data_IF_748001500768
#
_entry.id   IF_748001500768
#
_cell.length_a   1.000
_cell.length_b   1.000
_cell.length_c   1.000
_cell.angle_alpha   90.00
_cell.angle_beta   90.00
_cell.angle_gamma   90.00
#
_symmetry.space_group_name_H-M   'P 1'
#
loop_
_entity.id
_entity.type
_entity.pdbx_description
1 polymer ?
#
# COMPACT_ATOMS: atom_id res chain seq x y z
N UNK A 1 14.04 17.33 13.20
CA UNK A 1 15.06 15.66 13.22
C UNK A 1 14.12 14.13 13.49
N UNK A 2 14.06 13.77 12.47
CA UNK A 2 13.10 12.32 12.51
C UNK A 2 13.59 11.53 13.23
N UNK A 3 13.05 10.87 14.21
CA UNK A 3 13.17 10.13 15.42
C UNK A 3 13.00 8.88 14.97
N UNK A 4 13.80 7.89 15.19
CA UNK A 4 13.07 6.49 14.68
C UNK A 4 13.28 5.62 16.44
N UNK A 5 11.92 4.80 15.88
CA UNK A 5 12.10 4.06 17.49
C UNK A 5 12.52 2.68 17.31
N UNK A 6 13.18 2.61 18.08
CA UNK A 6 13.61 0.75 18.32
C UNK A 6 13.55 0.25 19.85
N UNK A 7 13.13 -1.13 19.67
CA UNK A 7 12.88 -1.78 21.00
C UNK A 7 14.50 -3.25 20.78
N UNK A 8 15.19 -3.04 21.56
CA UNK A 8 15.89 -3.96 22.47
C UNK A 8 14.84 -4.96 23.33
N UNK A 9 15.08 -6.27 22.33
CA UNK A 9 15.05 -7.33 22.79
C UNK A 9 15.61 -8.08 24.40
N UNK A 10 16.67 -7.71 24.03
CA UNK A 10 17.27 -8.07 25.36
C UNK A 10 17.37 -6.89 26.75
N UNK A 11 17.58 -5.63 26.27
CA UNK A 11 17.05 -4.53 27.07
C UNK A 11 15.67 -4.60 27.81
N UNK A 12 14.89 -5.46 26.60
CA UNK A 12 13.66 -4.80 26.95
C UNK A 12 13.29 -3.53 27.16
N UNK A 13 14.07 -2.24 26.27
CA UNK A 13 13.74 -0.80 26.30
C UNK A 13 13.39 -0.44 24.97
N UNK A 14 12.68 0.46 24.55
CA UNK A 14 12.52 1.28 24.17
C UNK A 14 13.70 2.67 23.78
N UNK A 15 14.07 2.52 22.44
CA UNK A 15 15.03 3.32 22.32
C UNK A 15 14.78 4.36 21.46
N UNK A 16 14.69 5.96 21.20
CA UNK A 16 14.57 7.08 20.74
C UNK A 16 15.72 7.18 19.83
N UNK A 17 16.40 7.13 18.60
CA UNK A 17 17.15 7.01 17.49
C UNK A 17 16.99 8.51 16.36
N UNK A 18 18.02 8.77 16.25
CA UNK A 18 18.05 9.78 14.94
C UNK A 18 18.14 8.56 13.96
N UNK A 19 17.78 9.26 12.38
CA UNK A 19 17.87 8.32 11.14
C UNK A 19 19.25 7.74 10.63
N UNK A 20 20.20 8.38 11.13
CA UNK A 20 21.54 7.96 10.60
C UNK A 20 22.34 7.21 12.13
N UNK A 21 21.92 7.26 13.33
CA UNK A 21 22.56 6.30 14.15
C UNK A 21 22.58 4.82 13.81
N UNK A 22 23.56 4.40 14.38
CA UNK A 22 23.85 3.01 14.27
C UNK A 22 22.62 2.25 15.13
N UNK A 23 22.20 0.87 14.70
CA UNK A 23 20.59 0.51 14.81
C UNK A 23 21.06 -0.96 16.10
N UNK A 24 22.18 0.06 17.34
CA UNK A 24 22.46 -0.85 18.55
C UNK A 24 21.61 0.09 19.58
N UNK A 25 21.79 -0.96 20.53
CA UNK A 25 21.01 -0.55 21.62
C UNK A 25 22.62 0.02 22.38
N UNK A 26 22.28 1.27 22.96
CA UNK A 26 23.52 2.01 23.44
C UNK A 26 23.67 1.50 25.29
N UNK A 27 22.77 0.47 25.61
CA UNK A 27 23.19 -0.54 26.82
C UNK A 27 24.18 -1.67 26.56
N UNK A 28 23.29 -2.20 25.81
CA UNK A 28 23.77 -3.91 25.68
C UNK A 28 24.21 -4.14 23.72
N UNK A 29 24.54 -3.14 23.18
CA UNK A 29 25.17 -3.52 21.85
C UNK A 29 23.99 -3.82 20.86
N UNK A 30 23.18 -4.90 21.57
CA UNK A 30 22.39 -5.61 20.83
C UNK A 30 21.61 -4.77 20.26
N UNK A 31 21.71 -5.40 18.39
CA UNK A 31 20.47 -4.79 17.14
C UNK A 31 19.27 -4.12 17.59
N UNK A 32 18.83 -3.46 17.52
CA UNK A 32 17.56 -3.06 17.71
C UNK A 32 16.65 -3.38 16.70
N UNK A 33 15.37 -3.64 17.21
CA UNK A 33 14.00 -3.62 16.32
C UNK A 33 13.56 -3.14 16.22
N UNK A 34 13.65 -2.03 15.03
CA UNK A 34 13.05 -0.79 14.51
C UNK A 34 11.83 -0.93 13.46
N UNK A 35 10.76 -0.34 13.83
CA UNK A 35 9.77 -0.49 12.89
C UNK A 35 9.65 0.52 11.85
N UNK A 36 10.64 0.34 11.81
CA UNK A 36 10.86 1.52 10.29
C UNK A 36 10.83 0.22 8.66
N UNK A 37 9.72 1.11 8.32
CA UNK A 37 9.55 0.02 6.93
C UNK A 37 10.65 0.45 6.32
N UNK A 38 11.81 0.09 5.92
CA UNK A 38 12.82 -0.35 5.00
C UNK A 38 12.45 -0.04 4.28
N UNK A 39 12.95 0.86 3.12
CA UNK A 39 13.05 1.17 1.90
C UNK A 39 12.56 0.57 1.05
N UNK A 40 13.16 -1.19 1.08
CA UNK A 40 12.74 -2.68 0.61
C UNK A 40 11.59 -3.06 0.76
N UNK A 41 10.90 -3.03 1.70
CA UNK A 41 9.94 -3.24 2.65
C UNK A 41 9.01 -2.13 2.00
N UNK A 42 9.04 -1.15 2.23
CA UNK A 42 8.04 0.07 0.90
C UNK A 42 7.78 -0.44 -0.81
N UNK A 43 9.21 -0.52 -1.01
CA UNK A 43 9.31 -1.02 -2.58
C UNK A 43 8.50 -2.90 -2.71
N UNK A 44 8.80 -3.32 -2.10
CA UNK A 44 8.09 -4.48 -2.32
C UNK A 44 6.26 -4.76 -1.59
N UNK A 45 5.68 -3.99 -0.84
CA UNK A 45 4.96 -3.19 -0.78
C UNK A 45 4.11 -3.16 -2.09
N UNK A 46 4.33 -1.86 -2.71
CA UNK A 46 4.32 -1.10 -3.94
C UNK A 46 4.19 -2.14 -5.26
N UNK A 47 5.52 -2.59 -5.03
CA UNK A 47 5.28 -3.96 -6.22
C UNK A 47 4.18 -5.41 -6.03
N UNK A 48 3.42 -5.44 -5.26
CA UNK A 48 2.67 -6.05 -4.55
C UNK A 48 1.18 -5.76 -5.15
N UNK A 49 1.27 -3.94 -4.78
CA UNK A 49 -0.04 -4.01 -5.01
C UNK A 49 0.00 -3.04 -6.46
N UNK A 50 0.67 -2.96 -6.98
CA UNK A 50 1.18 -2.90 -8.73
C UNK A 50 0.52 -3.67 -9.15
N UNK A 51 1.10 -5.45 -8.63
CA UNK A 51 0.93 -6.71 -9.43
C UNK A 51 -0.94 -6.91 -9.54
N UNK A 52 -1.46 -6.31 -8.42
CA UNK A 52 -2.80 -6.28 -8.11
C UNK A 52 -3.57 -5.34 -9.20
N UNK A 53 -2.64 -4.29 -9.35
CA UNK A 53 -3.50 -3.28 -10.31
C UNK A 53 -3.45 -3.96 -11.59
N UNK A 54 -2.62 -4.50 -12.02
CA UNK A 54 -2.60 -4.92 -13.22
C UNK A 54 -3.65 -5.73 -13.71
N UNK A 55 -3.93 -7.05 -12.91
CA UNK A 55 -4.96 -8.10 -12.51
C UNK A 55 -6.29 -7.31 -12.95
N UNK A 56 -6.51 -5.81 -11.65
CA UNK A 56 -7.81 -5.50 -12.07
C UNK A 56 -8.05 -4.32 -13.42
N UNK A 57 -7.00 -4.26 -14.00
CA UNK A 57 -6.96 -3.27 -15.32
C UNK A 57 -7.71 -4.27 -16.05
N UNK A 58 -6.92 -5.35 -16.23
CA UNK A 58 -7.43 -6.51 -16.75
C UNK A 58 -9.38 -6.93 -16.90
N UNK A 59 -9.33 -7.08 -15.47
CA UNK A 59 -10.65 -6.94 -15.43
C UNK A 59 -11.81 -6.24 -15.66
N UNK A 60 -11.51 -4.64 -15.72
CA UNK A 60 -12.06 -3.81 -16.21
C UNK A 60 -12.21 -3.74 -17.62
N UNK A 61 -11.18 -3.68 -18.15
CA UNK A 61 -10.85 -3.92 -19.49
C UNK A 61 -12.04 -5.05 -19.94
N UNK A 62 -11.98 -6.15 -19.77
CA UNK A 62 -13.12 -6.95 -19.94
C UNK A 62 -14.70 -6.51 -19.44
N UNK A 63 -14.46 -6.00 -19.11
CA UNK A 63 -15.99 -5.50 -18.05
C UNK A 63 -16.69 -4.31 -18.97
N UNK A 64 -15.23 -3.39 -19.53
CA UNK A 64 -16.06 -2.58 -20.26
C UNK A 64 -16.51 -2.97 -21.46
N UNK A 65 -16.05 -4.24 -22.10
CA UNK A 65 -17.61 -4.60 -23.53
C UNK A 65 -18.34 -5.38 -22.67
N UNK A 66 -18.51 -6.00 -22.21
CA UNK A 66 -19.60 -6.57 -21.60
C UNK A 66 -20.49 -6.19 -19.84
N UNK A 67 -20.40 -5.59 -19.19
CA UNK A 67 -21.07 -4.60 -18.08
C UNK A 67 -21.86 -3.22 -17.69
N UNK A 68 -22.61 -3.36 -17.55
CA UNK A 68 -23.59 -2.27 -17.27
C UNK A 68 -22.50 -0.54 -16.80
N UNK A 69 -22.47 0.34 -16.91
CA UNK A 69 -21.60 1.51 -16.36
C UNK A 69 -21.56 1.68 -14.01
N UNK A 70 -22.83 1.03 -13.85
CA UNK A 70 -23.39 0.87 -12.52
C UNK A 70 -23.39 -0.59 -12.22
N UNK A 71 -23.13 -1.67 -12.88
CA UNK A 71 -23.02 -2.86 -12.07
C UNK A 71 -21.69 -3.38 -11.52
N UNK A 72 -21.64 -3.71 -10.57
CA UNK A 72 -21.00 -4.48 -9.53
C UNK A 72 -19.71 -4.94 -9.78
N UNK A 73 -18.96 -4.73 -10.22
CA UNK A 73 -18.04 -6.01 -10.61
C UNK A 73 -16.93 -6.79 -9.19
N UNK A 74 -16.33 -7.71 -9.45
CA UNK A 74 -15.25 -7.81 -8.38
C UNK A 74 -14.16 -7.91 -9.12
N UNK A 75 -13.54 -7.06 -8.17
CA UNK A 75 -12.02 -6.44 -8.29
C UNK A 75 -11.15 -7.43 -7.62
N UNK A 76 -9.85 -7.78 -7.20
CA UNK A 76 -8.90 -7.56 -6.59
C UNK A 76 -8.56 -6.82 -5.37
N UNK A 77 -8.66 -7.20 -3.80
CA UNK A 77 -8.03 -6.19 -2.94
C UNK A 77 -6.75 -5.77 -3.31
N UNK A 78 -6.38 -4.21 -3.45
CA UNK A 78 -4.53 -3.99 -4.02
C UNK A 78 -3.99 -3.73 -2.86
N UNK A 79 -4.16 -4.36 -1.52
CA UNK A 79 -3.51 -4.10 -0.56
C UNK A 79 -1.97 -4.46 -0.79
N UNK A 80 -0.84 -4.45 0.35
CA UNK A 80 0.19 -4.94 0.40
C UNK A 80 1.01 -5.96 0.44
N UNK A 81 -0.16 -6.82 0.95
CA UNK A 81 -0.27 -8.63 1.31
C UNK A 81 -0.06 -9.24 0.07
N UNK A 82 1.40 -9.81 -0.17
CA UNK A 82 1.77 -10.80 -1.46
C UNK A 82 0.71 -11.29 -1.49
N UNK A 83 -0.33 -12.17 -0.80
CA UNK A 83 -0.99 -13.61 -1.12
C UNK A 83 -2.53 -12.71 -0.50
N UNK A 84 -3.39 -11.41 -1.07
CA UNK A 84 -4.40 -11.43 -0.67
C UNK A 84 -5.20 -11.98 -1.93
N UNK A 85 -6.10 -12.32 -1.57
CA UNK A 85 -7.07 -12.71 -2.30
C UNK A 85 -8.46 -12.91 -2.05
N UNK A 86 -8.48 -11.43 -1.58
CA UNK A 86 -9.80 -11.13 -1.22
C UNK A 86 -10.65 -10.46 -2.43
N UNK A 87 -11.66 -10.08 -2.73
CA UNK A 87 -12.27 -9.05 -3.30
C UNK A 87 -13.06 -8.28 -2.95
N UNK A 88 -13.29 -7.18 -4.00
CA UNK A 88 -13.82 -5.80 -3.58
C UNK A 88 -14.77 -5.88 -4.84
N UNK A 89 -16.14 -4.74 -3.84
CA UNK A 89 -16.86 -5.19 -5.49
C UNK A 89 -17.17 -3.28 -5.36
N UNK A 90 -17.15 -3.14 -6.72
CA UNK A 90 -17.34 -1.66 -7.43
C UNK A 90 -17.44 -1.42 -8.55
N UNK A 91 -18.08 -0.61 -9.21
CA UNK A 91 -18.89 -0.46 -10.66
C UNK A 91 -17.50 -0.07 -11.47
N UNK A 92 -17.42 -0.37 -12.88
CA UNK A 92 -15.97 0.45 -13.66
C UNK A 92 -16.07 1.65 -13.61
N UNK A 93 -16.90 2.36 -13.08
CA UNK A 93 -16.69 3.81 -12.97
C UNK A 93 -15.87 4.34 -11.77
N UNK A 94 -16.37 3.49 -10.64
CA UNK A 94 -16.15 3.86 -9.41
C UNK A 94 -14.38 3.39 -9.48
N UNK A 95 -14.23 2.47 -9.70
CA UNK A 95 -12.83 1.56 -10.20
C UNK A 95 -11.72 2.86 -11.40
N UNK A 96 -12.12 3.28 -12.31
CA UNK A 96 -11.81 4.17 -13.42
C UNK A 96 -11.26 5.69 -12.37
N UNK A 97 -12.61 6.11 -11.25
CA UNK A 97 -12.34 7.39 -10.91
C UNK A 97 -11.31 6.94 -9.55
N UNK A 98 -10.73 5.82 -9.31
CA UNK A 98 -9.77 5.84 -8.38
C UNK A 98 -8.36 5.35 -9.69
N UNK A 99 -8.65 5.04 -10.60
CA UNK A 99 -7.51 5.13 -11.43
C UNK A 99 -6.99 6.31 -11.75
N UNK A 100 -7.99 7.28 -11.90
CA UNK A 100 -7.51 9.06 -12.75
C UNK A 100 -6.15 9.16 -11.50
N UNK A 101 -5.46 8.80 -10.21
CA UNK A 101 -4.75 9.23 -9.87
C UNK A 101 -3.49 7.62 -9.06
N UNK A 102 -2.45 7.93 -9.97
CA UNK A 102 -1.21 6.28 -9.97
C UNK A 102 -1.10 5.98 -8.88
N UNK A 103 -1.20 6.99 -7.81
CA UNK A 103 -1.01 6.54 -6.79
C UNK A 103 -2.15 5.71 -5.31
N UNK A 104 -3.41 6.07 -5.99
CA UNK A 104 -4.27 5.01 -4.82
C UNK A 104 -4.45 3.53 -5.40
N UNK A 105 -5.10 2.68 -4.68
CA UNK A 105 -5.43 1.75 -4.68
C UNK A 105 -7.07 1.22 -3.64
N UNK A 106 -7.22 0.31 -4.01
CA UNK A 106 -8.87 -0.43 -3.77
C UNK A 106 -8.48 -1.49 -2.70
N UNK A 107 -8.91 -1.38 -1.68
CA UNK A 107 -8.54 -2.28 -0.68
C UNK A 107 -9.70 -2.57 -0.09
N UNK A 108 -9.94 -3.22 0.86
CA UNK A 108 -10.95 -3.85 1.72
C UNK A 108 -10.61 -3.12 3.12
N UNK A 109 -12.03 -2.62 3.97
CA UNK A 109 -11.13 -2.10 5.24
C UNK A 109 -10.51 -2.77 6.39
N UNK A 110 -9.57 -2.28 6.98
CA UNK A 110 -8.53 -2.96 7.88
C UNK A 110 -7.37 -3.52 6.89
N UNK A 111 -7.41 -3.12 5.61
CA UNK A 111 -6.22 -4.06 4.62
C UNK A 111 -5.24 -2.88 4.77
N UNK A 112 -5.35 -1.48 5.16
CA UNK A 112 -4.69 -0.64 5.08
C UNK A 112 -3.18 -0.62 5.88
N UNK A 113 -2.31 0.35 5.58
CA UNK A 113 -0.94 0.25 6.28
C UNK A 113 -1.08 1.28 6.34
N UNK A 114 -0.87 2.01 7.75
CA UNK A 114 -1.40 3.74 7.89
C UNK A 114 -0.18 4.25 7.84
N UNK A 115 1.09 3.58 8.03
CA UNK A 115 2.30 3.97 8.23
C UNK A 115 3.08 4.27 6.89
N UNK A 116 2.47 3.94 5.54
CA UNK A 116 2.80 4.14 4.18
C UNK A 116 1.52 4.96 3.35
N UNK A 117 0.70 4.97 3.80
CA UNK A 117 -1.17 5.42 3.09
C UNK A 117 -1.63 5.84 3.90
N UNK A 118 -2.85 6.62 3.84
CA UNK A 118 -3.84 7.30 4.05
C UNK A 118 -5.13 6.36 3.43
N UNK A 119 -6.03 6.28 4.34
CA UNK A 119 -7.49 6.42 3.53
C UNK A 119 -7.54 8.28 3.11
N UNK A 120 -8.64 8.10 1.53
CA UNK A 120 -8.93 9.64 0.69
C UNK A 120 -9.91 9.13 0.89
N UNK A 121 -11.07 8.37 0.76
CA UNK A 121 -12.14 7.49 0.05
C UNK A 121 -12.32 6.61 1.02
N UNK A 122 -14.09 6.55 1.53
CA UNK A 122 -14.83 5.26 1.89
C UNK A 122 -15.62 4.82 1.27
N UNK A 123 -15.67 3.77 0.10
CA UNK A 123 -17.07 3.49 -0.13
C UNK A 123 -17.93 2.55 0.55
N UNK A 124 -18.69 1.34 -0.46
CA UNK A 124 -19.67 0.70 0.68
C UNK A 124 -18.95 -0.70 0.07
N UNK A 125 -18.68 -1.29 1.51
CA UNK A 125 -17.57 -2.55 1.78
C UNK A 125 -16.41 -2.13 1.39
N UNK A 126 -15.14 -1.28 0.77
CA UNK A 126 -14.00 -0.94 0.43
C UNK A 126 -13.53 0.57 0.70
N UNK A 127 -12.21 0.57 0.73
CA UNK A 127 -11.34 2.01 1.23
C UNK A 127 -10.62 2.09 -0.53
N UNK A 128 -10.51 3.25 -0.35
CA UNK A 128 -9.28 3.89 -1.55
C UNK A 128 -8.13 4.25 -0.35
N UNK A 129 -7.01 4.06 -0.62
CA UNK A 129 -6.02 4.41 0.09
C UNK A 129 -4.69 5.57 -1.05
N UNK A 130 -4.23 6.15 -0.57
CA UNK A 130 -3.14 7.01 -1.67
C UNK A 130 -1.80 6.56 -1.01
N UNK A 131 -1.12 6.28 -1.32
CA UNK A 131 0.28 5.99 -1.13
C UNK A 131 1.17 7.46 -0.65
N UNK A 132 1.74 7.37 0.14
CA UNK A 132 2.40 8.77 1.46
C UNK A 132 4.15 8.01 0.95
N UNK A 133 5.14 9.02 0.71
CA UNK A 133 6.52 8.85 1.31
C UNK A 133 7.25 8.17 0.00
N UNK A 134 7.94 7.58 0.00
CA UNK A 134 8.83 6.41 -1.06
C UNK A 134 7.63 5.49 -1.98
N UNK A 135 6.69 5.02 -1.23
CA UNK A 135 5.98 4.38 -1.87
C UNK A 135 4.98 5.25 -2.87
N UNK A 136 4.65 6.25 -2.49
CA UNK A 136 4.02 7.05 -3.81
C UNK A 136 4.87 6.85 -5.03
N UNK A 137 6.06 7.25 -5.48
CA UNK A 137 6.72 7.21 -5.99
C UNK A 137 7.10 5.89 -7.02
N UNK A 138 7.24 5.04 -5.93
CA UNK A 138 7.01 3.86 -6.90
C UNK A 138 5.92 3.35 -7.44
N UNK A 139 4.42 3.87 -7.12
CA UNK A 139 3.35 3.64 -7.77
C UNK A 139 3.06 4.61 -8.58
N UNK A 140 3.44 5.79 -9.05
CA UNK A 140 3.79 6.72 -10.25
C UNK A 140 4.53 6.12 -10.84
N UNK A 141 5.66 5.66 -10.54
CA UNK A 141 7.03 4.94 -11.71
C UNK A 141 6.64 3.52 -12.45
N UNK A 142 5.31 2.89 -11.51
CA UNK A 142 5.04 1.86 -11.90
C UNK A 142 3.87 1.35 -12.53
N UNK A 143 2.53 3.03 -12.83
CA UNK A 143 1.68 2.97 -13.82
C UNK A 143 1.63 2.81 -14.95
N UNK A 144 0.56 1.39 -14.97
CA UNK A 144 0.74 1.14 -16.69
C UNK A 144 -0.21 2.07 -17.31
N UNK A 145 -0.46 3.03 -16.83
CA UNK A 145 -1.39 4.53 -17.70
C UNK A 145 -0.25 5.03 -18.05
N UNK A 146 0.98 5.72 -17.52
CA UNK A 146 1.53 6.75 -17.80
C UNK A 146 2.80 6.86 -18.96
N UNK A 147 2.76 5.56 -19.57
CA UNK A 147 3.07 5.51 -21.18
C UNK A 147 2.53 5.32 -22.26
N UNK A 148 0.70 5.38 -22.42
CA UNK A 148 -0.43 5.65 -23.01
C UNK A 148 -0.54 7.36 -23.58
#
# INVERSE_FOLDING_TARGET
MASVMGFCPLCQRTVHMGEQDDRVCPVCSTPLMVTELSEQRVERLGRNEDRFRVANEAVERAAQVEARPQEKIDYVCECGAATCSALVQLSTEEYEAVRHHAARFIQLPGHDIPEVERIVHEGDGYIVVEKIGAGRKVAEALDPRSSD
#
